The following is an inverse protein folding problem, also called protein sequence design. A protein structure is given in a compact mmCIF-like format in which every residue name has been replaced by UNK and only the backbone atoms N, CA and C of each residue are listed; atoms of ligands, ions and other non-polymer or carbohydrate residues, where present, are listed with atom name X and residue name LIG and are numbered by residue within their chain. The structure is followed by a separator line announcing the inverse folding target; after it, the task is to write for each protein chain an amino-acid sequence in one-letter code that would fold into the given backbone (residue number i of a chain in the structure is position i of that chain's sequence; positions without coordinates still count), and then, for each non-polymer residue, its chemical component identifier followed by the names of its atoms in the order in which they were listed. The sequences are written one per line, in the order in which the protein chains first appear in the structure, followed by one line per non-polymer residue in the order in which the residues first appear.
data_IF_340585934088
#
_entry.id   IF_340585934088
#
_cell.length_a   1.000
_cell.length_b   1.000
_cell.length_c   1.000
_cell.angle_alpha   90.00
_cell.angle_beta   90.00
_cell.angle_gamma   90.00
#
_symmetry.space_group_name_H-M   'P 1'
#
loop_
_entity.id
_entity.type
_entity.pdbx_description
1 polymer ?
#
# COMPACT_ATOMS: atom_id res chain seq x y z
N UNK A 1 -29.58 21.21 15.40
CA UNK A 1 -28.66 21.20 14.97
C UNK A 1 -27.39 19.75 14.68
N UNK A 2 -27.52 19.83 13.58
CA UNK A 2 -26.96 18.53 12.87
C UNK A 2 -25.68 18.30 13.29
N UNK A 3 -24.61 18.03 14.10
CA UNK A 3 -23.69 18.22 14.74
C UNK A 3 -22.69 16.88 14.09
N UNK A 4 -21.85 17.34 12.83
CA UNK A 4 -20.50 16.92 12.50
C UNK A 4 -20.61 15.35 12.35
N UNK A 5 -21.27 14.81 11.62
CA UNK A 5 -20.83 13.64 10.97
C UNK A 5 -19.86 13.26 10.01
N UNK A 6 -18.26 14.26 9.60
CA UNK A 6 -17.66 14.25 9.11
C UNK A 6 -16.39 14.73 9.98
N UNK A 7 -16.08 14.25 11.12
CA UNK A 7 -15.08 14.59 12.15
C UNK A 7 -14.30 12.91 12.32
N UNK A 8 -14.24 11.65 11.25
CA UNK A 8 -13.30 10.78 11.48
C UNK A 8 -13.25 10.70 10.33
N UNK A 9 -12.95 11.60 8.92
CA UNK A 9 -11.61 11.73 7.99
C UNK A 9 -10.40 11.35 8.63
N UNK A 10 -10.24 9.94 9.08
CA UNK A 10 -8.60 9.39 9.52
C UNK A 10 -8.54 8.80 7.72
N UNK A 11 -8.32 10.47 7.46
CA UNK A 11 -7.50 10.35 6.12
C UNK A 11 -5.89 9.21 5.85
N UNK A 12 -6.13 8.51 5.65
CA UNK A 12 -5.01 7.25 5.59
C UNK A 12 -4.11 8.19 4.56
N UNK A 13 -2.74 8.03 5.36
CA UNK A 13 -1.67 8.77 4.59
C UNK A 13 -0.71 8.11 4.17
N UNK A 14 -0.62 8.05 2.54
CA UNK A 14 0.23 6.99 1.76
C UNK A 14 2.07 7.75 2.52
N UNK A 15 2.81 6.90 2.84
CA UNK A 15 3.61 7.50 3.16
C UNK A 15 4.80 6.62 2.24
N UNK A 16 5.83 6.88 1.38
CA UNK A 16 6.64 6.78 0.21
C UNK A 16 7.75 6.13 0.58
N UNK A 17 8.49 5.19 0.64
CA UNK A 17 9.53 4.42 1.13
C UNK A 17 10.54 5.04 0.18
N UNK A 18 10.69 5.39 -1.17
CA UNK A 18 11.77 5.49 -1.85
C UNK A 18 11.63 7.06 -1.98
N UNK A 19 11.01 8.02 -1.50
CA UNK A 19 11.18 9.78 -2.03
C UNK A 19 10.76 10.20 -0.31
N UNK A 20 10.04 9.40 0.41
CA UNK A 20 10.07 10.02 1.51
C UNK A 20 8.89 10.98 1.70
N UNK A 21 7.83 11.05 0.96
CA UNK A 21 6.60 11.87 0.33
C UNK A 21 5.89 11.30 1.15
N UNK A 22 4.53 12.19 1.88
CA UNK A 22 3.42 11.59 2.80
C UNK A 22 2.60 12.25 1.74
N UNK A 23 1.51 11.48 1.05
CA UNK A 23 0.41 12.13 0.57
C UNK A 23 -0.98 11.79 0.74
N UNK A 24 -1.89 12.46 0.80
CA UNK A 24 -3.65 11.72 1.70
C UNK A 24 -3.55 10.62 0.35
N UNK A 25 -4.40 9.31 0.92
CA UNK A 25 -5.20 8.15 -0.10
C UNK A 25 -5.82 8.54 -0.95
N UNK A 26 -6.52 9.60 -0.69
CA UNK A 26 -7.87 10.18 -1.97
C UNK A 26 -6.79 10.91 -3.09
N UNK A 27 -5.36 11.68 -3.31
CA UNK A 27 -4.85 11.94 -3.82
C UNK A 27 -3.91 11.09 -4.78
N UNK A 28 -4.10 9.97 -3.80
CA UNK A 28 -2.62 8.90 -4.70
C UNK A 28 -3.70 8.48 -5.24
N UNK A 29 -2.52 8.17 -7.00
CA UNK A 29 -3.29 7.45 -8.17
C UNK A 29 -2.99 5.81 -7.60
N UNK A 30 -4.02 5.17 -7.92
CA UNK A 30 -4.21 3.36 -7.85
C UNK A 30 -3.72 2.88 -9.93
N UNK A 31 -3.18 2.09 -9.79
CA UNK A 31 -2.58 1.38 -11.12
C UNK A 31 -3.86 0.72 -11.27
N UNK A 32 -4.03 -0.27 -12.65
CA UNK A 32 -4.83 -1.10 -12.99
C UNK A 32 -5.16 -2.15 -12.09
N UNK A 33 -4.47 -2.37 -11.90
CA UNK A 33 -4.50 -3.71 -10.52
C UNK A 33 -5.09 -3.25 -9.30
N UNK A 34 -4.92 -1.74 -8.73
CA UNK A 34 -5.63 -1.51 -7.64
C UNK A 34 -4.31 -0.98 -6.90
N UNK A 35 -3.26 -1.25 -6.83
CA UNK A 35 -2.28 -0.99 -6.03
C UNK A 35 -1.84 0.49 -6.19
N UNK A 36 -1.61 1.15 -4.58
CA UNK A 36 -1.08 2.21 -4.79
C UNK A 36 0.06 2.88 -5.24
N UNK A 37 0.46 4.04 -6.16
CA UNK A 37 1.54 4.42 -7.02
C UNK A 37 1.78 5.85 -6.32
N UNK A 38 2.75 6.15 -6.14
CA UNK A 38 3.63 7.15 -5.62
C UNK A 38 3.31 8.51 -6.70
N UNK A 39 2.58 9.44 -6.35
CA UNK A 39 2.51 10.40 -7.95
C UNK A 39 3.87 11.09 -7.58
N UNK A 40 4.74 11.07 -6.76
CA UNK A 40 6.32 12.08 -7.38
C UNK A 40 7.01 10.83 -7.56
N UNK A 41 7.78 9.92 -7.31
CA UNK A 41 8.53 8.87 -8.09
C UNK A 41 7.88 7.95 -8.58
N UNK A 42 6.91 7.57 -8.70
CA UNK A 42 5.87 6.12 -9.60
C UNK A 42 6.41 5.08 -9.15
N UNK A 43 6.60 5.11 -7.69
CA UNK A 43 6.50 3.56 -6.97
C UNK A 43 5.48 2.86 -6.87
N UNK A 44 5.31 1.98 -7.59
CA UNK A 44 3.60 1.15 -7.17
C UNK A 44 4.30 -0.16 -5.77
N UNK A 45 3.68 0.42 -4.57
CA UNK A 45 3.46 -0.69 -4.04
C UNK A 45 2.70 -1.81 -4.05
N UNK A 46 3.31 -2.42 -4.99
CA UNK A 46 3.64 -3.76 -5.28
C UNK A 46 3.73 -4.82 -4.10
N UNK A 47 2.96 -5.75 -3.23
CA UNK A 47 3.54 -6.81 -2.69
C UNK A 47 4.68 -6.93 -3.65
N UNK A 48 5.85 -6.37 -3.17
CA UNK A 48 6.78 -6.92 -4.08
C UNK A 48 6.93 -8.56 -3.27
N UNK A 49 7.51 -9.26 -3.75
CA UNK A 49 8.24 -10.56 -3.56
C UNK A 49 9.47 -10.57 -2.67
N UNK A 50 9.06 -9.54 -2.13
CA UNK A 50 10.55 -9.33 -0.66
C UNK A 50 9.65 -9.69 0.61
N UNK A 51 8.48 -10.11 1.15
CA UNK A 51 7.68 -10.15 2.21
C UNK A 51 6.75 -11.42 2.36
N UNK A 52 7.24 -12.39 2.06
CA UNK A 52 7.22 -13.33 2.70
C UNK A 52 7.93 -14.49 2.19
N UNK A 53 9.33 -15.33 2.35
CA UNK A 53 9.64 -16.05 2.44
C UNK A 53 8.64 -17.67 2.72
N UNK A 54 7.74 -17.67 1.95
CA UNK A 54 6.25 -18.82 1.87
C UNK A 54 6.24 -18.78 0.63
N UNK A 55 6.81 -19.12 -0.69
CA UNK A 55 7.20 -20.26 -1.62
C UNK A 55 8.19 -21.55 -0.91
N UNK A 56 8.75 -21.32 -0.01
CA UNK A 56 9.59 -22.42 0.61
C UNK A 56 8.56 -23.44 0.92
N UNK A 57 7.80 -24.17 -0.03
CA UNK A 57 7.13 -25.30 1.08
C UNK A 57 8.14 -26.59 1.19
N UNK A 58 7.83 -27.31 2.47
CA UNK A 58 9.03 -28.29 3.23
C UNK A 58 9.34 -29.03 1.74
N UNK A 59 11.01 -29.62 1.43
CA UNK A 59 11.53 -30.14 0.50
C UNK A 59 10.76 -31.79 0.67
N UNK A 60 9.78 -31.95 0.14
CA UNK A 60 9.31 -33.27 0.24
C UNK A 60 10.15 -34.73 0.45
N UNK A 61 10.68 -34.92 1.65
CA UNK A 61 11.49 -35.83 2.16
C UNK A 61 10.67 -37.04 1.56
N UNK A 62 10.48 -38.21 0.37
CA UNK A 62 9.97 -38.97 0.59
C UNK A 62 10.39 -40.22 1.10
N UNK A 63 9.36 -40.94 2.10
CA UNK A 63 9.57 -42.22 1.95
C UNK A 63 8.53 -43.23 2.00
#
# INVERSE_FOLDING_TARGET
MLRDIMSTENAATFDCPECDVTAPSTSVPYDSLGYVVCPVCGYAGTPSAGGSPSLEGPPSAGD
#
